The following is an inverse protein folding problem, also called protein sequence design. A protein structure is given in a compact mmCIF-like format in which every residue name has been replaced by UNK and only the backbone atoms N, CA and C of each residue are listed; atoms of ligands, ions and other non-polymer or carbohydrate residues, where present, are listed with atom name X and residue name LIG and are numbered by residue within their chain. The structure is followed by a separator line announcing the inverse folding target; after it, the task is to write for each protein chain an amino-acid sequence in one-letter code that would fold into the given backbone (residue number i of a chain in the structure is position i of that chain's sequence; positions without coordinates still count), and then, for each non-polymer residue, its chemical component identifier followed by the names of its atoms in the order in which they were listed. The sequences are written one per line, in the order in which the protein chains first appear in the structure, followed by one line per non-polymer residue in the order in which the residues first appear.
data_IF_632490170748
#
_entry.id   IF_632490170748
#
_cell.length_a   1.000
_cell.length_b   1.000
_cell.length_c   1.000
_cell.angle_alpha   90.00
_cell.angle_beta   90.00
_cell.angle_gamma   90.00
#
_symmetry.space_group_name_H-M   'P 1'
#
loop_
_entity.id
_entity.type
_entity.pdbx_description
1 polymer ?
#
# COMPACT_ATOMS: atom_id res chain seq x y z
N UNK A 1 -70.31 20.35 -77.71
CA UNK A 1 -71.17 21.81 -77.41
C UNK A 1 -70.88 22.42 -77.04
N UNK A 2 -69.78 23.44 -76.82
CA UNK A 2 -70.17 25.06 -76.96
C UNK A 2 -69.99 25.34 -75.53
N UNK A 3 -69.07 26.20 -75.15
CA UNK A 3 -68.29 27.76 -75.16
C UNK A 3 -67.52 27.87 -74.10
N UNK A 4 -66.64 28.27 -74.00
CA UNK A 4 -65.87 29.83 -74.29
C UNK A 4 -66.09 30.43 -72.75
N UNK A 5 -64.36 31.14 -72.61
CA UNK A 5 -63.89 32.41 -72.16
C UNK A 5 -64.58 33.09 -70.57
N UNK A 6 -63.71 33.37 -69.78
CA UNK A 6 -62.77 34.70 -70.33
C UNK A 6 -61.61 34.45 -69.16
N UNK A 7 -60.37 34.56 -69.65
CA UNK A 7 -59.82 35.51 -68.51
C UNK A 7 -59.47 37.00 -68.33
N UNK A 8 -59.69 37.67 -66.83
CA UNK A 8 -58.27 38.33 -67.21
C UNK A 8 -57.34 38.85 -65.79
N UNK A 9 -56.42 38.46 -66.16
CA UNK A 9 -55.07 39.82 -65.45
C UNK A 9 -55.30 39.96 -63.52
N UNK A 10 -54.04 39.73 -63.42
CA UNK A 10 -52.63 40.20 -62.61
C UNK A 10 -53.40 40.67 -60.97
N UNK A 11 -52.32 40.42 -59.96
CA UNK A 11 -51.58 41.35 -59.22
C UNK A 11 -50.96 40.60 -58.54
N UNK A 12 -49.63 40.70 -59.00
CA UNK A 12 -48.10 40.29 -57.80
C UNK A 12 -48.06 40.51 -56.55
N UNK A 13 -48.44 39.30 -56.02
CA UNK A 13 -47.64 39.42 -53.97
C UNK A 13 -47.03 38.88 -54.19
N UNK A 14 -45.52 39.60 -54.02
CA UNK A 14 -44.06 38.94 -53.82
C UNK A 14 -44.32 38.77 -52.19
N UNK A 15 -44.29 37.56 -51.82
CA UNK A 15 -44.00 37.30 -50.78
C UNK A 15 -42.57 36.78 -50.48
N UNK A 16 -42.18 37.79 -49.83
CA UNK A 16 -40.93 37.51 -49.01
C UNK A 16 -40.51 36.48 -48.45
N UNK A 17 -40.34 35.07 -48.17
CA UNK A 17 -39.83 34.47 -47.23
C UNK A 17 -38.87 34.40 -46.80
N UNK A 18 -38.97 35.18 -45.39
CA UNK A 18 -37.60 35.34 -44.61
C UNK A 18 -37.59 33.80 -43.89
N UNK A 19 -36.65 32.97 -44.53
CA UNK A 19 -35.96 31.91 -43.88
C UNK A 19 -35.45 32.18 -42.48
N UNK A 20 -35.94 31.36 -41.50
CA UNK A 20 -35.47 31.72 -40.37
C UNK A 20 -34.55 30.36 -40.60
N UNK A 21 -33.57 30.77 -40.59
CA UNK A 21 -32.24 29.86 -40.30
C UNK A 21 -32.08 29.34 -39.09
N UNK A 22 -32.59 28.21 -38.65
CA UNK A 22 -32.14 27.50 -37.03
C UNK A 22 -30.54 27.43 -37.32
N UNK A 23 -29.67 28.97 -36.97
CA UNK A 23 -28.44 28.56 -36.56
C UNK A 23 -27.89 27.38 -35.91
N UNK A 24 -28.06 26.65 -35.93
CA UNK A 24 -27.75 25.52 -34.44
C UNK A 24 -26.29 26.02 -34.36
N UNK A 25 -26.34 26.33 -32.70
CA UNK A 25 -25.63 26.53 -32.07
C UNK A 25 -24.50 25.33 -32.33
N UNK A 26 -23.10 25.42 -32.94
CA UNK A 26 -22.30 24.34 -32.44
C UNK A 26 -22.72 24.00 -31.37
N UNK A 27 -22.61 22.36 -31.37
CA UNK A 27 -22.57 21.95 -29.67
C UNK A 27 -20.98 21.93 -29.81
N UNK A 28 -20.26 22.93 -28.62
CA UNK A 28 -19.10 22.88 -28.03
C UNK A 28 -18.94 21.58 -27.65
N UNK A 29 -18.06 20.52 -28.50
CA UNK A 29 -17.95 19.29 -28.05
C UNK A 29 -16.83 19.64 -27.31
N UNK A 30 -16.92 19.05 -26.06
CA UNK A 30 -16.31 19.14 -24.84
C UNK A 30 -14.47 18.56 -25.46
N UNK A 31 -13.58 19.55 -25.39
CA UNK A 31 -11.95 19.36 -25.96
C UNK A 31 -11.85 17.61 -25.25
N UNK A 32 -11.60 17.09 -26.45
CA UNK A 32 -11.47 15.28 -25.89
C UNK A 32 -10.36 15.29 -24.83
N UNK A 33 -10.08 15.16 -23.91
CA UNK A 33 -9.07 14.50 -22.88
C UNK A 33 -7.66 14.44 -23.72
N UNK A 34 -6.93 15.21 -24.07
CA UNK A 34 -5.85 14.96 -24.46
C UNK A 34 -5.33 13.32 -23.92
N UNK A 35 -5.27 12.83 -25.55
CA UNK A 35 -4.70 11.36 -24.80
C UNK A 35 -3.43 11.20 -24.48
N UNK A 36 -2.53 11.79 -24.80
CA UNK A 36 -1.33 12.38 -23.92
C UNK A 36 -1.20 12.43 -22.14
N UNK A 37 -2.53 13.42 -21.90
CA UNK A 37 -2.55 13.65 -20.65
C UNK A 37 -3.43 12.19 -19.88
N UNK A 38 -4.25 11.66 -20.49
CA UNK A 38 -4.62 10.43 -20.00
C UNK A 38 -3.63 8.75 -19.67
N UNK A 39 -2.53 8.88 -20.85
CA UNK A 39 -1.94 8.30 -21.01
C UNK A 39 -0.89 8.08 -19.79
N UNK A 40 -0.17 9.54 -19.17
CA UNK A 40 0.34 10.11 -18.28
C UNK A 40 -0.34 10.26 -16.96
N UNK A 41 -1.39 10.53 -16.51
CA UNK A 41 -2.24 9.82 -16.02
C UNK A 41 -2.48 8.00 -15.40
N UNK A 42 -2.70 7.38 -16.15
CA UNK A 42 -2.14 5.91 -16.50
C UNK A 42 -1.11 5.43 -15.28
N UNK A 43 -0.19 6.38 -15.86
CA UNK A 43 1.22 6.15 -15.38
C UNK A 43 1.11 6.73 -14.24
N UNK A 44 1.02 7.56 -13.93
CA UNK A 44 1.09 8.40 -12.17
C UNK A 44 -0.02 7.78 -11.47
N UNK A 45 -1.16 6.57 -11.68
CA UNK A 45 -1.93 6.24 -11.27
C UNK A 45 -1.46 4.52 -11.19
N UNK A 46 -0.57 3.94 -11.69
CA UNK A 46 -0.18 2.48 -11.77
C UNK A 46 1.36 2.92 -10.39
N UNK A 47 2.16 4.12 -10.72
CA UNK A 47 2.96 4.62 -9.71
C UNK A 47 2.53 4.87 -8.32
N UNK A 48 0.92 5.36 -8.18
CA UNK A 48 -0.03 5.23 -7.08
C UNK A 48 0.36 4.42 -6.42
N UNK A 49 -0.13 2.96 -6.83
CA UNK A 49 -0.35 1.66 -6.57
C UNK A 49 -2.07 1.83 -6.23
N UNK A 50 -3.06 2.32 -7.39
CA UNK A 50 -4.26 2.99 -7.16
C UNK A 50 -4.74 1.27 -7.00
N UNK A 51 -4.59 0.77 -7.80
CA UNK A 51 -5.26 -0.28 -8.11
C UNK A 51 -5.23 -1.54 -6.99
N UNK A 52 -4.20 -1.58 -6.21
CA UNK A 52 -3.58 -2.73 -5.19
C UNK A 52 -4.91 -2.48 -4.14
N UNK A 53 -5.30 -1.23 -3.82
CA UNK A 53 -6.41 -0.88 -2.56
C UNK A 53 -7.73 -0.90 -3.02
N UNK A 54 -7.80 -0.20 -4.28
CA UNK A 54 -9.28 0.14 -4.94
C UNK A 54 -9.73 -1.06 -5.80
N UNK A 55 -9.35 -2.42 -6.07
CA UNK A 55 -9.83 -3.39 -6.66
C UNK A 55 -10.02 -4.57 -5.62
N UNK A 56 -10.67 -5.56 -5.85
CA UNK A 56 -10.78 -6.91 -4.98
C UNK A 56 -10.12 -7.93 -6.02
N UNK A 57 -9.84 -8.99 -5.68
CA UNK A 57 -9.12 -10.04 -6.65
C UNK A 57 -10.23 -10.52 -7.11
N UNK A 58 -10.34 -10.81 -8.69
CA UNK A 58 -11.31 -11.36 -9.82
C UNK A 58 -12.32 -10.16 -9.86
N UNK A 59 -12.40 -9.01 -8.97
CA UNK A 59 -13.41 -8.39 -9.34
C UNK A 59 -13.00 -7.29 -10.59
N UNK A 60 -13.79 -6.24 -10.24
CA UNK A 60 -13.77 -5.03 -11.39
C UNK A 60 -12.65 -3.84 -11.36
N UNK A 61 -11.57 -3.85 -11.42
CA UNK A 61 -10.72 -2.72 -11.46
C UNK A 61 -11.27 -1.53 -11.18
N UNK A 62 -10.50 -0.83 -10.08
CA UNK A 62 -10.89 0.25 -9.10
C UNK A 62 -12.25 0.39 -9.05
N UNK A 63 -12.91 -0.32 -9.16
CA UNK A 63 -14.24 -0.50 -8.16
C UNK A 63 -14.40 -0.94 -6.52
N UNK A 64 -13.21 -0.99 -5.90
CA UNK A 64 -13.21 -0.84 -4.70
C UNK A 64 -13.53 -2.26 -4.33
N UNK A 65 -13.74 -2.34 -2.48
CA UNK A 65 -14.19 -3.18 -1.91
C UNK A 65 -13.23 -4.40 -0.98
N UNK A 66 -11.77 -4.07 -1.30
CA UNK A 66 -10.78 -4.72 -0.48
C UNK A 66 -11.12 -3.92 0.65
N UNK A 67 -11.04 -4.90 2.27
CA UNK A 67 -10.73 -4.63 3.28
C UNK A 67 -9.47 -4.55 3.88
N UNK A 68 -9.07 -3.50 4.07
CA UNK A 68 -7.74 -3.11 4.78
C UNK A 68 -7.53 -3.12 6.14
N UNK A 69 -6.98 -4.70 6.64
CA UNK A 69 -7.18 -4.88 8.36
C UNK A 69 -6.29 -4.15 8.84
N UNK A 70 -6.85 -3.00 9.51
CA UNK A 70 -6.61 -2.36 10.27
C UNK A 70 -6.09 -2.62 12.25
N UNK A 71 -5.72 -2.31 13.26
CA UNK A 71 -5.66 -2.56 14.66
C UNK A 71 -6.95 -2.43 15.38
N UNK A 72 -7.69 -1.16 14.14
CA UNK A 72 -9.27 -0.73 14.92
C UNK A 72 -9.86 -1.32 14.31
N UNK A 73 -9.92 -1.93 13.16
CA UNK A 73 -10.67 -3.03 12.63
C UNK A 73 -10.32 -2.46 10.61
N UNK A 74 -11.65 -3.22 10.04
CA UNK A 74 -11.33 -3.02 8.43
C UNK A 74 -11.91 -1.79 8.26
N UNK A 75 -10.85 -0.85 7.18
CA UNK A 75 -11.06 0.02 6.32
C UNK A 75 -11.16 -0.45 4.70
N UNK A 76 -12.51 -0.49 4.53
CA UNK A 76 -12.66 -0.91 2.98
C UNK A 76 -12.62 0.57 1.82
N UNK A 77 -11.52 -0.02 0.81
CA UNK A 77 -11.77 1.16 -0.06
C UNK A 77 -12.92 1.44 -0.91
N UNK A 78 -13.12 2.39 -1.52
CA UNK A 78 -14.27 2.85 -2.03
C UNK A 78 -14.02 2.76 -3.90
N UNK A 79 -15.02 2.28 -4.48
CA UNK A 79 -15.04 2.51 -5.98
C UNK A 79 -14.50 4.01 -6.41
N UNK A 80 -12.85 4.03 -6.70
CA UNK A 80 -13.00 5.26 -7.70
C UNK A 80 -12.82 5.39 -9.30
N UNK A 81 -14.07 4.23 -9.57
CA UNK A 81 -14.32 4.93 -10.93
C UNK A 81 -15.35 5.84 -11.46
N UNK A 82 -15.35 6.22 -12.56
CA UNK A 82 -15.95 7.57 -13.07
C UNK A 82 -17.95 6.89 -13.48
N UNK A 83 -18.23 6.50 -12.59
CA UNK A 83 -19.50 6.15 -11.83
C UNK A 83 -20.13 7.02 -11.18
N UNK A 84 -21.16 7.71 -11.84
CA UNK A 84 -21.70 8.83 -10.84
C UNK A 84 -22.69 8.59 -10.23
N UNK A 85 -22.89 7.14 -9.70
CA UNK A 85 -23.95 6.86 -8.58
C UNK A 85 -23.02 6.19 -7.24
N UNK A 86 -21.61 5.51 -7.88
CA UNK A 86 -20.93 4.45 -6.74
C UNK A 86 -19.37 4.92 -6.68
N UNK A 87 -19.30 5.81 -7.94
CA UNK A 87 -18.10 6.29 -7.79
C UNK A 87 -17.63 7.64 -7.81
N UNK A 88 -16.86 7.67 -8.34
CA UNK A 88 -16.18 9.76 -8.29
C UNK A 88 -16.69 10.38 -9.48
N UNK A 89 -17.38 10.05 -10.37
CA UNK A 89 -18.02 10.56 -11.90
C UNK A 89 -18.54 11.76 -11.58
N UNK A 90 -18.89 12.67 -10.99
CA UNK A 90 -19.44 13.57 -10.37
C UNK A 90 -17.90 14.62 -9.73
N UNK A 91 -17.25 14.28 -9.34
CA UNK A 91 -16.28 15.24 -8.63
C UNK A 91 -15.56 15.81 -9.74
N UNK A 92 -15.20 17.55 -9.51
CA UNK A 92 -14.41 18.33 -9.74
C UNK A 92 -13.05 18.01 -9.85
N UNK A 93 -12.28 18.36 -10.59
CA UNK A 93 -10.80 18.40 -10.32
C UNK A 93 -10.34 18.41 -8.71
N UNK A 94 -10.67 19.74 -8.33
CA UNK A 94 -10.37 20.30 -7.17
C UNK A 94 -11.14 19.27 -6.25
N UNK A 95 -12.14 19.07 -6.19
CA UNK A 95 -12.22 17.64 -5.36
C UNK A 95 -11.81 16.54 -5.35
N UNK A 96 -11.84 15.93 -6.59
CA UNK A 96 -10.28 14.70 -6.48
C UNK A 96 -9.43 15.25 -6.42
N UNK A 97 -8.62 16.45 -6.20
CA UNK A 97 -7.05 16.76 -5.93
C UNK A 97 -7.33 17.14 -4.24
N UNK A 98 -8.41 17.60 -3.50
CA UNK A 98 -8.91 17.28 -2.12
C UNK A 98 -9.16 15.96 -1.44
N UNK A 99 -9.80 15.18 -2.44
CA UNK A 99 -9.97 13.63 -1.99
C UNK A 99 -8.24 12.70 -1.69
N UNK A 100 -7.73 13.19 -2.86
CA UNK A 100 -6.52 12.70 -2.85
C UNK A 100 -4.92 13.17 -1.53
N UNK A 101 -4.74 14.30 -1.54
CA UNK A 101 -4.16 15.05 -1.13
C UNK A 101 -4.60 15.52 0.63
N UNK A 102 -5.55 15.59 0.36
CA UNK A 102 -5.97 16.21 1.55
C UNK A 102 -7.01 15.14 2.97
N UNK A 103 -7.59 14.16 1.78
CA UNK A 103 -8.08 13.06 2.16
C UNK A 103 -9.46 13.45 3.10
N UNK A 104 -10.14 14.52 2.20
CA UNK A 104 -11.79 14.84 1.95
C UNK A 104 -12.62 15.09 0.77
N UNK A 105 -13.42 13.41 0.98
CA UNK A 105 -14.18 13.57 0.02
C UNK A 105 -15.12 14.56 -0.52
N UNK A 106 -15.64 14.59 -2.02
CA UNK A 106 -16.46 15.93 -2.12
C UNK A 106 -17.97 16.05 -1.41
N UNK A 107 -17.82 15.41 -0.39
CA UNK A 107 -19.12 15.29 0.69
C UNK A 107 -19.02 15.74 1.74
N UNK A 108 -17.85 16.32 1.91
CA UNK A 108 -17.21 16.73 3.19
C UNK A 108 -16.38 15.71 4.00
N UNK A 109 -17.03 14.89 4.17
CA UNK A 109 -16.12 13.48 4.82
C UNK A 109 -14.80 13.41 5.22
N UNK A 110 -13.93 13.09 5.73
CA UNK A 110 -12.74 13.05 5.88
C UNK A 110 -12.60 11.29 5.64
N UNK A 111 -11.30 11.15 5.17
CA UNK A 111 -10.83 9.48 4.94
C UNK A 111 -10.09 9.73 6.01
N UNK A 112 -9.82 8.26 6.36
CA UNK A 112 -8.69 7.75 6.95
C UNK A 112 -7.62 7.71 6.15
N UNK A 113 -6.21 7.61 7.37
CA UNK A 113 -4.90 7.71 6.70
C UNK A 113 -4.54 6.21 6.00
N UNK A 114 -5.30 5.33 6.04
CA UNK A 114 -5.23 3.99 5.42
C UNK A 114 -5.14 4.11 3.74
N UNK A 115 -5.76 5.15 2.95
CA UNK A 115 -5.37 5.99 1.98
C UNK A 115 -3.93 7.04 2.08
N UNK A 116 -3.21 6.65 1.70
CA UNK A 116 -1.54 7.67 1.91
C UNK A 116 -1.48 8.96 1.54
N UNK A 117 -2.77 9.78 1.44
CA UNK A 117 -3.09 11.02 1.28
C UNK A 117 -1.97 12.04 1.71
N UNK A 118 -1.56 11.68 2.80
CA UNK A 118 0.09 11.95 3.87
C UNK A 118 0.85 12.28 3.06
N UNK A 119 0.90 11.22 2.01
CA UNK A 119 2.16 11.17 0.76
C UNK A 119 1.68 11.91 -1.03
N UNK A 120 0.52 11.39 -1.20
CA UNK A 120 0.08 12.02 -1.95
C UNK A 120 -0.42 13.73 -1.83
N UNK A 121 -0.18 14.17 -0.93
CA UNK A 121 -0.29 15.93 -0.80
C UNK A 121 0.97 16.26 -1.07
N UNK A 122 2.22 15.62 -1.76
CA UNK A 122 3.55 15.93 -2.53
C UNK A 122 3.23 16.47 -4.16
N UNK A 123 1.71 15.38 -4.36
CA UNK A 123 2.06 15.48 -6.25
C UNK A 123 1.71 16.63 -6.28
N UNK A 124 2.33 17.28 -7.71
CA UNK A 124 2.03 18.40 -8.12
C UNK A 124 0.73 18.60 -8.89
N UNK A 125 0.51 20.16 -9.61
CA UNK A 125 -0.66 20.07 -9.53
C UNK A 125 -1.09 19.32 -11.21
N UNK A 126 0.15 19.61 -11.96
CA UNK A 126 -0.33 18.92 -13.26
C UNK A 126 -0.36 17.27 -13.42
N UNK A 127 0.11 17.03 -12.12
CA UNK A 127 0.13 15.23 -12.12
C UNK A 127 -1.32 14.97 -11.51
N UNK A 128 -1.69 16.17 -10.93
CA UNK A 128 -2.80 15.69 -10.22
C UNK A 128 -4.36 16.25 -11.37
N UNK A 129 -3.91 16.59 -12.66
CA UNK A 129 -4.71 17.01 -13.09
C UNK A 129 -4.51 16.55 -14.41
N UNK A 130 -3.25 14.95 -14.72
CA UNK A 130 -3.33 14.04 -15.25
C UNK A 130 -4.12 12.76 -14.60
N UNK A 131 -3.88 12.44 -13.28
CA UNK A 131 -4.61 11.67 -12.64
C UNK A 131 -6.03 11.90 -12.68
N UNK A 132 -6.02 12.84 -12.62
CA UNK A 132 -7.93 13.48 -12.86
C UNK A 132 -8.74 13.07 -14.61
N UNK A 133 -7.75 13.32 -15.37
CA UNK A 133 -8.23 13.19 -16.77
C UNK A 133 -8.44 11.57 -16.98
N UNK A 134 -6.92 10.52 -16.44
CA UNK A 134 -7.45 9.06 -16.70
C UNK A 134 -8.19 8.69 -15.88
N UNK A 135 -8.85 8.90 -14.06
CA UNK A 135 -9.67 8.80 -13.41
C UNK A 135 -11.24 8.84 -14.13
N UNK A 136 -11.34 10.07 -14.47
CA UNK A 136 -12.84 9.66 -15.27
C UNK A 136 -12.85 9.85 -17.34
N UNK A 137 -11.39 9.39 -17.35
CA UNK A 137 -11.41 9.33 -19.43
C UNK A 137 -10.66 7.68 -19.86
N UNK A 138 -10.13 7.49 -19.21
CA UNK A 138 -9.65 5.95 -19.47
C UNK A 138 -10.16 4.92 -18.49
N UNK A 139 -10.43 4.91 -17.31
CA UNK A 139 -11.12 3.95 -16.05
C UNK A 139 -12.36 3.75 -16.77
N UNK A 140 -12.97 2.60 -16.88
CA UNK A 140 -14.27 2.36 -17.32
C UNK A 140 -15.32 2.24 -15.71
N UNK A 141 -16.14 2.85 -16.11
CA UNK A 141 -17.06 2.94 -14.88
C UNK A 141 -17.62 1.77 -14.66
N UNK A 142 -17.94 1.49 -13.26
CA UNK A 142 -18.74 0.56 -12.56
C UNK A 142 -19.68 0.90 -11.79
N UNK A 143 -20.84 0.29 -11.99
CA UNK A 143 -22.48 1.12 -11.42
C UNK A 143 -22.64 0.31 -10.14
N UNK A 144 -21.53 -0.11 -9.23
CA UNK A 144 -22.04 -1.12 -8.25
C UNK A 144 -21.26 -0.62 -6.87
N UNK A 145 -21.69 -0.51 -5.24
CA UNK A 145 -21.18 -0.25 -4.53
C UNK A 145 -20.48 -1.38 -4.17
N UNK A 146 -19.16 -1.08 -2.83
CA UNK A 146 -18.37 -2.16 -2.17
C UNK A 146 -19.41 -2.98 -1.77
N UNK A 147 -19.26 -4.69 -1.17
CA UNK A 147 -20.12 -5.23 -0.73
C UNK A 147 -20.30 -5.20 0.32
N UNK A 148 -18.91 -4.70 1.36
CA UNK A 148 -18.77 -4.26 2.53
C UNK A 148 -18.42 -2.70 2.62
N UNK A 149 -18.24 -2.02 3.77
CA UNK A 149 -17.87 -1.01 4.25
C UNK A 149 -17.24 -0.83 5.59
N UNK A 150 -16.43 0.45 5.85
CA UNK A 150 -16.13 0.73 6.92
C UNK A 150 -16.60 0.37 7.97
N UNK A 151 -16.20 -0.33 9.11
CA UNK A 151 -16.77 -0.79 10.16
C UNK A 151 -15.59 -0.53 10.99
N UNK A 152 -15.63 1.11 11.82
CA UNK A 152 -15.06 0.95 12.93
C UNK A 152 -15.20 0.89 14.14
N UNK A 153 -14.69 0.54 15.59
CA UNK A 153 -15.33 0.76 16.88
C UNK A 153 -15.54 2.74 17.15
N UNK A 154 -16.49 2.64 18.03
CA UNK A 154 -16.52 4.56 18.39
C UNK A 154 -15.00 4.41 19.76
N UNK A 155 -14.43 5.28 19.64
CA UNK A 155 -14.93 6.57 18.83
C UNK A 155 -14.45 6.70 17.37
N UNK A 156 -13.63 5.78 16.83
CA UNK A 156 -12.18 5.53 15.70
C UNK A 156 -13.47 5.60 14.14
N UNK A 157 -15.20 5.28 14.44
CA UNK A 157 -15.90 5.71 13.47
C UNK A 157 -16.32 7.17 13.05
N UNK A 158 -15.87 8.36 14.05
CA UNK A 158 -16.03 9.66 14.17
C UNK A 158 -15.57 10.18 12.98
N UNK A 159 -15.90 10.36 11.98
CA UNK A 159 -14.76 10.76 10.48
C UNK A 159 -14.10 12.04 11.31
N UNK A 160 -14.79 13.22 12.03
CA UNK A 160 -14.34 14.32 11.93
C UNK A 160 -13.67 14.23 13.35
N UNK A 161 -12.98 13.54 13.78
CA UNK A 161 -11.60 13.25 14.49
C UNK A 161 -10.70 12.93 13.66
N UNK A 162 -10.31 12.93 12.19
CA UNK A 162 -10.05 13.17 11.19
C UNK A 162 -9.29 14.47 10.57
N UNK A 163 -10.25 15.68 10.85
CA UNK A 163 -9.78 17.11 10.84
C UNK A 163 -8.42 17.12 11.78
N UNK A 164 -8.71 17.06 13.09
CA UNK A 164 -7.93 17.44 13.85
C UNK A 164 -6.31 16.48 13.71
N UNK A 165 -6.55 15.27 13.21
CA UNK A 165 -5.24 14.51 12.87
C UNK A 165 -4.88 15.34 11.78
N UNK A 166 -5.52 14.99 10.91
CA UNK A 166 -5.07 16.13 9.52
C UNK A 166 -4.31 17.74 9.70
N UNK A 167 -4.80 18.24 10.93
CA UNK A 167 -4.01 19.54 11.64
C UNK A 167 -3.00 19.24 12.05
N UNK A 168 -2.64 17.88 12.92
CA UNK A 168 -1.57 17.63 13.46
C UNK A 168 -0.22 17.37 12.09
N UNK A 169 -1.03 16.18 11.32
CA UNK A 169 0.08 14.82 10.78
C UNK A 169 0.00 15.58 9.62
N UNK A 170 -0.92 16.23 8.74
CA UNK A 170 -0.79 16.23 7.19
C UNK A 170 0.11 17.66 6.68
N UNK A 171 1.08 17.54 6.15
CA UNK A 171 2.11 18.53 5.57
C UNK A 171 1.08 18.75 4.29
N UNK A 172 0.64 19.62 3.95
CA UNK A 172 -0.33 20.46 2.86
C UNK A 172 0.46 20.86 1.52
N UNK A 173 2.11 21.05 1.66
CA UNK A 173 2.96 21.06 0.42
C UNK A 173 3.12 19.98 -0.68
N UNK A 174 2.96 20.80 -1.73
CA UNK A 174 3.31 19.74 -2.89
C UNK A 174 5.05 20.01 -2.58
N UNK A 175 5.66 18.99 -3.49
CA UNK A 175 6.75 18.47 -4.07
C UNK A 175 7.41 19.68 -4.09
N UNK A 176 8.62 20.44 -3.63
CA UNK A 176 9.79 20.97 -4.31
C UNK A 176 11.11 20.82 -4.71
N UNK A 177 11.53 20.72 -5.72
CA UNK A 177 12.86 20.53 -6.28
C UNK A 177 13.80 20.62 -5.29
N UNK A 178 14.85 20.16 -4.76
CA UNK A 178 16.17 20.78 -4.51
C UNK A 178 16.66 21.14 -5.41
N UNK A 179 17.20 22.26 -5.52
CA UNK A 179 18.03 22.98 -5.98
C UNK A 179 19.94 22.28 -6.43
N UNK A 180 20.28 22.15 -5.09
CA UNK A 180 21.56 21.46 -4.57
C UNK A 180 21.74 19.84 -5.05
N UNK A 181 20.46 19.31 -5.42
CA UNK A 181 20.39 17.67 -6.09
C UNK A 181 20.52 17.43 -7.06
N UNK A 182 20.99 16.66 -8.35
CA UNK A 182 20.77 16.05 -9.65
C UNK A 182 19.34 16.02 -9.88
N UNK A 183 18.98 15.94 -11.07
CA UNK A 183 17.60 16.01 -11.60
C UNK A 183 16.78 14.59 -11.26
N UNK A 184 17.42 13.56 -11.25
CA UNK A 184 17.46 11.97 -10.82
C UNK A 184 17.17 12.00 -9.74
N UNK A 185 17.82 12.53 -8.31
CA UNK A 185 17.53 12.70 -7.28
C UNK A 185 16.18 13.40 -6.59
N UNK A 186 15.98 14.10 -7.38
CA UNK A 186 14.56 14.88 -7.14
C UNK A 186 13.57 14.39 -7.49
N UNK A 187 13.88 13.30 -8.69
CA UNK A 187 12.86 12.89 -9.32
C UNK A 187 12.43 11.30 -8.56
N UNK A 188 13.27 10.57 -7.99
CA UNK A 188 13.61 10.02 -7.02
C UNK A 188 12.88 10.15 -5.93
N UNK A 189 12.74 11.24 -5.18
CA UNK A 189 12.63 12.07 -3.96
C UNK A 189 10.84 11.98 -3.83
N UNK A 190 10.61 12.72 -5.37
CA UNK A 190 9.27 13.06 -5.76
C UNK A 190 8.32 11.14 -5.99
N UNK A 191 8.50 10.37 -6.20
CA UNK A 191 8.19 9.16 -6.07
C UNK A 191 8.06 8.62 -5.27
N UNK A 192 9.09 8.36 -4.36
CA UNK A 192 9.67 7.56 -3.18
C UNK A 192 8.56 8.26 -2.18
N UNK A 193 8.61 9.53 -1.57
CA UNK A 193 7.50 10.76 -0.88
C UNK A 193 6.41 10.78 -1.54
N UNK A 194 5.75 10.87 -2.77
CA UNK A 194 4.75 10.95 -2.86
C UNK A 194 3.99 9.81 -3.60
N UNK A 195 4.07 9.96 -4.98
CA UNK A 195 3.23 8.25 -5.24
C UNK A 195 3.44 7.15 -5.21
N UNK A 196 4.74 6.47 -5.22
CA UNK A 196 4.95 5.32 -4.79
C UNK A 196 4.88 5.22 -3.15
N UNK A 197 4.28 6.43 -2.29
CA UNK A 197 4.39 6.24 -0.80
C UNK A 197 5.33 5.17 -0.15
N UNK A 198 6.48 5.23 -0.35
CA UNK A 198 7.38 4.68 0.07
C UNK A 198 7.46 4.67 1.83
N UNK A 199 7.24 5.43 2.40
CA UNK A 199 7.45 5.95 3.63
C UNK A 199 6.11 5.68 4.73
N UNK A 200 5.30 5.16 3.98
CA UNK A 200 3.87 4.88 4.39
C UNK A 200 3.85 3.57 4.88
N UNK A 201 4.68 2.53 4.40
CA UNK A 201 5.16 1.15 4.96
C UNK A 201 6.40 1.32 6.08
N UNK A 202 7.63 2.23 5.08
CA UNK A 202 9.05 1.77 5.68
C UNK A 202 9.29 3.00 7.01
N UNK A 203 8.54 3.94 7.31
CA UNK A 203 8.65 4.77 8.43
C UNK A 203 7.26 4.54 9.18
N UNK A 204 8.00 3.98 10.87
CA UNK A 204 7.20 3.52 11.90
C UNK A 204 6.56 4.56 12.23
N UNK A 205 5.30 4.14 13.42
CA UNK A 205 4.42 5.14 13.37
C UNK A 205 4.12 5.29 14.85
N UNK A 206 4.12 6.47 15.48
CA UNK A 206 3.92 7.08 16.33
C UNK A 206 2.82 6.82 16.85
N UNK A 207 2.43 6.94 18.05
CA UNK A 207 0.86 6.55 19.14
C UNK A 207 -0.16 6.98 18.73
N UNK A 208 -0.26 8.20 17.80
CA UNK A 208 -1.19 8.26 17.24
C UNK A 208 -1.79 8.34 15.50
N UNK A 209 -1.03 6.96 15.39
CA UNK A 209 -0.79 6.10 13.77
C UNK A 209 -0.25 7.03 12.88
N UNK A 210 0.53 8.45 12.81
CA UNK A 210 1.26 8.82 12.19
C UNK A 210 2.19 8.70 12.22
N UNK A 211 3.33 8.76 10.43
CA UNK A 211 4.52 8.48 10.45
C UNK A 211 5.78 9.16 11.33
N UNK A 212 6.32 8.42 11.92
CA UNK A 212 7.32 9.31 12.69
C UNK A 212 8.85 9.77 11.91
N UNK A 213 8.78 10.96 11.15
CA UNK A 213 9.57 11.28 10.39
C UNK A 213 10.71 11.33 11.04
N UNK A 214 10.99 11.67 12.24
CA UNK A 214 12.37 11.34 12.99
C UNK A 214 13.14 9.97 12.48
N UNK A 215 12.80 8.89 12.32
CA UNK A 215 12.86 7.73 11.72
C UNK A 215 12.39 7.17 10.08
N UNK A 216 12.74 8.18 9.22
CA UNK A 216 12.02 8.02 7.98
C UNK A 216 12.91 6.84 7.47
N UNK A 217 12.01 5.90 6.63
CA UNK A 217 12.52 4.71 6.05
C UNK A 217 13.42 3.92 6.98
N UNK A 218 13.09 3.71 8.20
CA UNK A 218 13.63 3.02 9.21
C UNK A 218 13.03 1.66 9.49
N UNK A 219 12.00 1.59 8.40
CA UNK A 219 11.14 -0.01 9.23
C UNK A 219 10.09 0.50 9.58
N UNK A 220 8.91 -0.30 9.69
CA UNK A 220 7.64 -0.47 10.47
C UNK A 220 6.97 -1.75 10.23
N UNK A 221 5.80 -1.55 11.67
CA UNK A 221 4.94 -2.56 11.34
C UNK A 221 3.81 -2.13 10.44
N UNK A 222 3.24 -3.57 9.91
CA UNK A 222 2.75 -3.47 8.70
C UNK A 222 1.28 -4.51 8.89
N UNK A 223 0.75 -4.56 9.91
CA UNK A 223 -0.22 -5.45 10.48
C UNK A 223 0.81 -6.36 10.56
N UNK A 224 0.58 -7.84 10.48
CA UNK A 224 1.06 -9.13 10.49
C UNK A 224 2.58 -9.26 9.91
N UNK A 225 3.10 -8.18 9.21
CA UNK A 225 3.99 -8.04 8.34
C UNK A 225 4.91 -6.84 8.92
N UNK A 226 5.97 -6.98 8.72
CA UNK A 226 7.32 -5.79 9.40
C UNK A 226 7.65 -5.35 7.82
N UNK A 227 8.08 -4.02 7.22
CA UNK A 227 8.10 -3.39 6.29
C UNK A 227 9.66 -3.17 6.56
N UNK A 228 10.78 -3.33 6.25
CA UNK A 228 12.38 -3.18 6.68
C UNK A 228 12.67 -1.69 6.39
N UNK A 229 13.76 -1.36 7.35
CA UNK A 229 14.21 -0.72 7.26
C UNK A 229 15.20 -0.63 5.76
N UNK A 230 14.94 0.84 5.20
CA UNK A 230 15.56 0.93 3.63
C UNK A 230 16.28 2.22 3.79
N UNK A 231 16.89 2.54 5.02
CA UNK A 231 17.50 3.69 4.85
C UNK A 231 19.05 3.35 4.70
N UNK A 232 20.05 4.19 4.40
CA UNK A 232 21.70 4.38 4.01
C UNK A 232 22.11 3.51 4.89
N UNK A 233 21.52 2.96 5.93
CA UNK A 233 22.60 2.01 6.94
C UNK A 233 22.96 0.71 6.54
N UNK A 234 24.27 0.45 6.42
CA UNK A 234 25.15 -1.02 6.19
C UNK A 234 24.33 -2.19 6.44
N UNK A 235 24.13 -2.25 7.92
CA UNK A 235 23.56 -3.16 8.24
C UNK A 235 22.19 -3.70 8.18
N UNK A 236 21.36 -2.57 9.09
CA UNK A 236 19.91 -2.47 8.96
C UNK A 236 18.95 -2.41 7.57
N UNK A 237 20.06 -1.15 7.16
CA UNK A 237 19.20 -1.17 5.64
C UNK A 237 19.76 -1.28 4.45
N UNK A 238 19.88 -0.66 3.30
CA UNK A 238 19.96 -0.97 1.74
C UNK A 238 21.33 -0.13 1.63
N UNK A 239 22.11 0.22 2.62
CA UNK A 239 23.42 0.73 2.22
C UNK A 239 24.15 -0.22 1.68
N UNK A 240 24.35 -1.01 1.92
CA UNK A 240 25.29 -2.40 1.60
C UNK A 240 24.65 -2.57 0.30
N UNK A 241 23.77 -2.40 -0.19
CA UNK A 241 23.60 -2.37 -1.85
C UNK A 241 23.98 -1.60 -2.68
N UNK A 242 24.24 -2.34 -4.42
CA UNK A 242 24.51 -1.35 -5.27
C UNK A 242 23.34 -0.71 -5.65
N UNK A 243 23.11 0.27 -6.30
CA UNK A 243 21.88 1.18 -6.91
C UNK A 243 21.18 0.37 -7.80
N UNK A 244 22.01 -0.51 -8.75
CA UNK A 244 21.35 -1.32 -9.68
C UNK A 244 21.04 -2.52 -9.16
N UNK A 245 21.11 -3.15 -8.46
CA UNK A 245 20.38 -3.97 -7.51
C UNK A 245 19.13 -3.99 -6.75
N UNK A 246 19.27 -2.42 -6.37
CA UNK A 246 17.77 -2.21 -5.74
C UNK A 246 16.72 -1.50 -6.64
N UNK A 247 17.60 -1.17 -7.76
CA UNK A 247 16.42 -0.80 -9.02
C UNK A 247 16.27 -2.03 -9.61
N UNK A 248 16.76 -3.17 -9.45
CA UNK A 248 16.30 -4.33 -10.01
C UNK A 248 15.50 -5.12 -9.01
N UNK A 249 15.72 -5.09 -7.81
CA UNK A 249 14.80 -5.19 -6.73
C UNK A 249 13.32 -4.78 -6.73
N UNK A 250 13.50 -3.87 -7.59
CA UNK A 250 11.96 -3.05 -7.30
C UNK A 250 11.29 -3.28 -8.62
N UNK A 251 11.76 -3.75 -9.39
CA UNK A 251 11.09 -4.42 -10.61
C UNK A 251 11.13 -5.65 -10.40
N UNK A 252 11.62 -6.75 -10.02
CA UNK A 252 11.83 -8.06 -10.09
C UNK A 252 11.03 -8.23 -8.83
N UNK A 253 11.60 -8.04 -7.68
CA UNK A 253 11.12 -8.61 -6.62
C UNK A 253 12.21 -9.29 -5.82
N UNK A 254 13.13 -9.49 -7.08
CA UNK A 254 14.15 -10.24 -6.23
C UNK A 254 15.38 -9.52 -6.59
N UNK A 255 16.48 -10.12 -5.26
CA UNK A 255 17.94 -9.55 -5.37
C UNK A 255 18.56 -10.72 -4.97
N UNK A 256 19.17 -11.30 -5.73
CA UNK A 256 20.46 -12.52 -5.41
C UNK A 256 21.24 -12.26 -4.38
N UNK A 257 20.99 -12.92 -3.38
CA UNK A 257 21.94 -12.92 -2.49
C UNK A 257 21.68 -12.03 -1.27
N UNK A 258 20.51 -11.00 -1.30
CA UNK A 258 19.95 -10.08 -0.44
C UNK A 258 18.50 -10.70 0.09
N UNK A 259 17.44 -10.26 -1.32
CA UNK A 259 15.72 -10.75 -0.43
C UNK A 259 15.15 -10.91 -1.70
N UNK A 260 14.09 -11.72 -1.25
CA UNK A 260 13.09 -12.10 -2.08
C UNK A 260 11.46 -11.24 -1.44
N UNK A 261 11.17 -10.06 -2.68
CA UNK A 261 9.94 -9.79 -2.07
C UNK A 261 8.49 -11.04 -1.77
N UNK A 262 7.69 -10.54 -0.64
CA UNK A 262 6.35 -11.54 -0.42
C UNK A 262 5.67 -10.37 0.41
N UNK A 263 4.55 -11.06 0.34
CA UNK A 263 3.18 -9.83 0.82
C UNK A 263 3.04 -8.40 0.46
N UNK A 264 2.74 -7.97 1.26
CA UNK A 264 2.20 -6.32 0.71
C UNK A 264 3.38 -5.87 -0.48
N UNK A 265 4.81 -6.37 -0.26
CA UNK A 265 6.22 -5.36 -0.98
C UNK A 265 5.68 -6.08 -2.39
N UNK A 266 5.49 -7.67 -2.25
CA UNK A 266 5.24 -7.96 -3.40
C UNK A 266 4.11 -7.62 -4.13
N UNK A 267 3.08 -7.40 -3.31
CA UNK A 267 1.97 -6.92 -4.09
C UNK A 267 1.97 -5.39 -4.88
N UNK A 268 2.68 -4.29 -4.07
CA UNK A 268 3.54 -3.42 -4.41
C UNK A 268 4.14 -3.14 -5.32
N UNK A 269 4.92 -4.33 -5.64
CA UNK A 269 5.94 -4.94 -7.17
C UNK A 269 5.26 -4.77 -8.42
N UNK A 270 4.29 -5.68 -8.10
CA UNK A 270 3.52 -6.41 -8.86
C UNK A 270 2.03 -5.52 -9.45
N UNK A 271 2.06 -4.61 -9.13
CA UNK A 271 0.76 -3.65 -9.11
C UNK A 271 0.96 -2.33 -9.35
N UNK A 272 2.64 -2.13 -9.16
CA UNK A 272 2.88 -0.58 -9.41
C UNK A 272 4.45 -0.49 -9.91
N UNK A 273 5.50 -1.14 -9.04
CA UNK A 273 6.94 -0.26 -9.30
C UNK A 273 7.34 -1.37 -10.20
N UNK A 274 6.97 -2.65 -11.11
CA UNK A 274 7.58 -3.33 -12.41
C UNK A 274 7.30 -2.70 -13.53
N UNK A 275 5.66 -1.98 -13.10
CA UNK A 275 5.42 -1.12 -14.60
C UNK A 275 6.16 0.18 -14.78
N UNK A 276 7.22 0.53 -13.66
CA UNK A 276 7.81 1.54 -13.94
C UNK A 276 8.76 1.72 -15.02
N UNK A 277 9.26 2.88 -15.73
CA UNK A 277 10.95 3.24 -16.28
C UNK A 277 11.48 2.78 -15.61
N UNK A 278 12.47 2.29 -16.14
CA UNK A 278 13.76 1.94 -15.58
C UNK A 278 14.62 3.26 -15.13
N UNK A 279 14.18 4.39 -15.36
CA UNK A 279 14.83 5.94 -15.08
C UNK A 279 14.05 6.26 -14.07
N UNK A 280 13.03 5.62 -13.51
CA UNK A 280 12.07 6.14 -12.50
C UNK A 280 12.60 5.06 -11.33
N UNK A 281 12.74 3.68 -11.85
CA UNK A 281 13.22 3.04 -10.74
C UNK A 281 14.65 3.00 -10.01
N UNK A 282 15.98 3.74 -11.21
CA UNK A 282 16.95 4.22 -11.28
C UNK A 282 16.90 5.42 -10.13
N UNK A 283 15.76 6.39 -10.16
CA UNK A 283 16.06 7.45 -9.65
C UNK A 283 15.30 7.31 -8.21
N UNK A 284 14.13 6.30 -8.09
CA UNK A 284 14.06 5.75 -6.55
C UNK A 284 15.40 5.09 -5.80
N UNK A 285 16.22 4.60 -6.40
CA UNK A 285 17.26 3.59 -6.12
C UNK A 285 18.34 4.24 -5.55
N UNK A 286 18.46 5.58 -6.23
CA UNK A 286 19.45 6.74 -5.99
C UNK A 286 18.64 7.47 -4.79
N UNK A 287 17.26 8.08 -4.73
CA UNK A 287 16.96 8.65 -3.35
C UNK A 287 17.23 7.84 -2.19
N UNK A 288 16.51 6.79 -2.24
CA UNK A 288 16.92 6.02 -1.00
C UNK A 288 18.05 5.91 -0.33
N UNK A 289 19.39 5.46 -1.29
CA UNK A 289 20.42 5.00 -0.95
C UNK A 289 20.90 6.58 -0.48
N UNK A 290 20.72 8.14 -0.17
CA UNK A 290 20.98 8.68 0.11
C UNK A 290 20.29 9.74 1.58
N UNK A 291 19.08 8.21 1.89
CA UNK A 291 18.25 8.52 3.09
C UNK A 291 19.61 8.59 4.13
N UNK A 292 19.34 9.53 5.21
CA UNK A 292 20.35 9.90 6.56
C UNK A 292 19.94 8.01 6.67
N UNK A 293 21.43 7.29 7.29
CA UNK A 293 21.55 6.16 8.04
C UNK A 293 20.48 5.97 9.44
N UNK A 294 19.68 5.08 9.57
CA UNK A 294 18.87 4.85 10.86
C UNK A 294 19.68 3.55 11.20
N UNK A 295 20.43 3.39 12.24
CA UNK A 295 20.96 2.07 12.94
C UNK A 295 19.93 1.54 13.43
N UNK A 296 20.01 0.01 14.13
CA UNK A 296 18.87 -0.90 14.32
C UNK A 296 20.42 -1.75 15.22
N UNK A 297 20.57 -1.06 16.70
CA UNK A 297 21.60 -2.14 17.80
C UNK A 297 21.59 -3.48 17.93
N UNK A 298 20.31 -4.08 17.05
CA UNK A 298 20.11 -5.54 17.09
C UNK A 298 21.24 -6.14 16.14
N UNK A 299 21.28 -5.04 14.56
CA UNK A 299 21.93 -5.56 13.61
C UNK A 299 23.72 -5.05 13.54
N UNK A 300 24.27 -6.30 14.20
CA UNK A 300 25.70 -6.37 14.08
C UNK A 300 26.25 -6.79 13.23
N UNK A 301 25.47 -7.08 12.09
CA UNK A 301 26.07 -7.07 10.83
C UNK A 301 25.03 -6.91 9.63
N UNK A 302 25.46 -6.75 7.98
CA UNK A 302 24.13 -6.69 7.36
C UNK A 302 23.69 -7.84 7.36
N UNK A 303 22.09 -7.18 7.58
CA UNK A 303 21.16 -8.60 7.68
C UNK A 303 21.03 -9.28 6.77
N UNK A 304 21.22 -8.84 5.16
CA UNK A 304 21.17 -9.77 4.13
C UNK A 304 22.25 -10.53 4.05
N UNK A 305 23.88 -10.82 5.19
CA UNK A 305 25.06 -11.27 4.87
C UNK A 305 24.91 -12.30 6.23
N UNK A 306 23.92 -12.52 6.87
CA UNK A 306 23.72 -13.96 7.53
C UNK A 306 23.54 -14.95 7.09
N UNK A 307 23.69 -16.22 7.90
CA UNK A 307 23.62 -17.47 7.42
C UNK A 307 24.30 -18.04 6.59
N UNK A 308 24.66 -19.32 6.31
CA UNK A 308 25.69 -20.29 5.27
C UNK A 308 24.69 -21.50 4.92
N UNK A 309 25.08 -22.23 4.34
CA UNK A 309 24.56 -23.51 3.91
C UNK A 309 24.81 -24.35 4.47
N UNK A 310 23.54 -25.18 5.23
CA UNK A 310 23.54 -26.01 6.16
C UNK A 310 24.34 -27.27 5.31
N UNK A 311 24.93 -28.41 6.26
CA UNK A 311 25.92 -29.64 6.28
C UNK A 311 25.07 -30.40 5.53
N UNK A 312 23.51 -30.49 4.67
CA UNK A 312 22.94 -31.39 4.44
C UNK A 312 22.16 -32.02 5.70
N UNK A 313 21.83 -32.92 5.18
CA UNK A 313 20.09 -33.87 6.04
C UNK A 313 20.70 -35.20 5.89
N UNK A 314 21.33 -35.96 5.81
CA UNK A 314 22.11 -37.18 5.85
C UNK A 314 22.02 -37.50 6.75
N UNK A 315 21.99 -36.78 8.20
CA UNK A 315 21.89 -37.41 9.61
C UNK A 315 20.66 -37.63 9.82
N UNK A 316 19.47 -37.30 9.28
CA UNK A 316 18.05 -37.57 9.43
C UNK A 316 17.59 -39.27 9.05
N UNK A 317 18.86 -39.49 8.05
CA UNK A 317 18.33 -40.66 7.37
C UNK A 317 18.53 -42.41 8.40
N UNK A 318 17.13 -42.93 8.61
CA UNK A 318 16.69 -43.86 9.32
C UNK A 318 16.05 -43.08 10.55
N UNK A 319 16.07 -41.81 11.23
CA UNK A 319 15.61 -41.79 12.28
C UNK A 319 14.01 -41.79 12.33
N UNK A 320 13.27 -42.59 13.07
CA UNK A 320 12.19 -42.54 13.27
C UNK A 320 11.68 -41.32 13.82
N UNK A 321 10.43 -40.73 13.03
CA UNK A 321 9.65 -39.65 13.08
C UNK A 321 8.86 -39.73 14.49
N UNK A 322 8.89 -39.04 15.36
CA UNK A 322 7.57 -38.98 16.40
C UNK A 322 6.33 -39.37 16.36
N UNK A 323 5.66 -40.10 16.54
CA UNK A 323 4.27 -40.70 16.52
C UNK A 323 3.05 -38.98 16.71
N UNK A 324 3.73 -38.03 17.89
CA UNK A 324 2.85 -36.76 17.27
C UNK A 324 3.76 -35.56 16.71
N UNK A 325 3.35 -35.04 15.35
CA UNK A 325 4.17 -34.67 14.66
C UNK A 325 4.68 -32.79 15.24
N UNK A 326 3.71 -32.67 16.82
CA UNK A 326 4.65 -31.03 17.09
C UNK A 326 5.44 -31.96 17.81
N UNK A 327 5.85 -32.49 17.89
CA UNK A 327 6.95 -33.11 18.38
C UNK A 327 8.49 -33.25 17.47
N UNK A 328 8.46 -33.22 16.58
CA UNK A 328 9.08 -33.04 14.90
C UNK A 328 10.21 -32.16 15.01
N UNK A 329 11.53 -32.20 15.24
CA UNK A 329 12.55 -31.04 15.36
C UNK A 329 12.28 -30.41 14.53
N UNK A 330 13.04 -28.95 14.14
CA UNK A 330 13.31 -28.25 13.12
C UNK A 330 14.03 -28.99 12.01
N UNK A 331 14.92 -29.33 12.15
CA UNK A 331 15.60 -30.30 10.87
C UNK A 331 14.54 -31.75 10.12
N UNK A 332 13.54 -32.00 11.10
CA UNK A 332 12.67 -32.66 10.65
C UNK A 332 11.19 -32.37 10.01
N UNK A 333 11.06 -31.15 10.73
CA UNK A 333 9.84 -30.50 9.66
C UNK A 333 10.63 -29.78 8.02
N UNK A 334 11.82 -29.47 8.10
CA UNK A 334 12.27 -28.85 7.38
C UNK A 334 12.72 -29.80 5.89
N UNK A 335 13.39 -31.14 6.45
CA UNK A 335 13.15 -31.65 5.23
C UNK A 335 12.24 -32.28 5.12
N UNK A 336 10.59 -32.61 5.31
CA UNK A 336 9.45 -32.99 5.33
C UNK A 336 8.65 -32.24 4.32
N UNK A 337 8.94 -30.87 4.46
CA UNK A 337 8.16 -29.49 3.55
C UNK A 337 8.98 -28.71 3.57
N UNK A 338 10.30 -28.25 3.32
CA UNK A 338 11.00 -27.26 1.99
C UNK A 338 12.09 -28.10 1.40
N UNK A 339 12.88 -29.22 1.89
CA UNK A 339 13.96 -29.72 1.26
C UNK A 339 13.39 -29.70 -0.25
N UNK A 340 12.31 -30.10 -0.86
CA UNK A 340 12.02 -30.31 -2.17
C UNK A 340 12.54 -28.96 -3.55
N UNK A 341 12.05 -27.92 -2.66
CA UNK A 341 12.10 -26.54 -3.40
C UNK A 341 13.58 -25.93 -2.56
N UNK A 342 13.66 -26.36 -1.46
CA UNK A 342 15.16 -25.11 -0.91
C UNK A 342 16.34 -26.38 -0.64
N UNK A 343 16.11 -27.43 -1.32
CA UNK A 343 17.12 -28.30 -1.37
C UNK A 343 17.94 -28.39 0.37
N UNK A 344 18.36 -30.22 0.55
CA UNK A 344 18.92 -30.19 1.61
C UNK A 344 19.82 -29.18 2.45
N UNK A 345 20.56 -28.56 1.95
CA UNK A 345 21.49 -27.37 2.24
C UNK A 345 21.06 -25.64 2.35
N UNK A 346 19.40 -25.41 1.54
CA UNK A 346 18.77 -24.32 1.85
C UNK A 346 19.46 -23.69 0.83
N UNK A 347 20.17 -24.29 -0.27
CA UNK A 347 20.86 -23.16 -1.51
C UNK A 347 19.37 -23.04 -2.95
N UNK A 348 18.65 -23.46 -2.37
CA UNK A 348 17.53 -23.29 -3.73
C UNK A 348 17.93 -23.52 -4.49
N UNK A 349 17.38 -23.01 -5.84
CA UNK A 349 17.73 -24.02 -7.46
C UNK A 349 18.92 -22.78 -7.91
N UNK A 350 19.79 -23.90 -8.95
CA UNK A 350 20.78 -23.58 -9.46
C UNK A 350 20.76 -22.42 -10.67
N UNK A 351 19.23 -22.03 -11.11
CA UNK A 351 19.19 -20.84 -12.08
C UNK A 351 18.60 -19.79 -11.51
N UNK A 352 18.63 -20.00 -9.94
CA UNK A 352 17.72 -18.45 -9.27
C UNK A 352 16.46 -18.54 -9.37
N UNK A 353 15.66 -19.27 -9.21
CA UNK A 353 14.10 -19.32 -9.73
C UNK A 353 13.66 -20.22 -8.28
N UNK A 354 14.67 -20.57 -7.20
CA UNK A 354 14.26 -21.28 -5.71
C UNK A 354 15.05 -20.22 -4.99
N UNK A 355 15.11 -18.90 -4.08
CA UNK A 355 15.91 -18.40 -3.75
C UNK A 355 16.63 -19.42 -2.75
N UNK A 356 17.81 -18.39 -2.55
CA UNK A 356 18.62 -19.49 -1.30
C UNK A 356 17.93 -18.53 -0.08
N UNK A 357 17.96 -19.51 1.05
CA UNK A 357 17.38 -19.75 2.68
C UNK A 357 18.59 -18.47 3.51
N UNK A 358 19.95 -18.54 3.08
CA UNK A 358 20.74 -18.06 3.71
C UNK A 358 21.31 -17.12 2.91
N UNK A 359 21.89 -15.88 3.33
CA UNK A 359 22.09 -14.30 2.73
C UNK A 359 20.57 -13.61 2.10
N UNK A 360 19.55 -14.02 3.21
CA UNK A 360 18.71 -13.73 2.66
C UNK A 360 17.97 -12.24 4.13
N UNK A 361 17.61 -11.34 3.85
CA UNK A 361 16.59 -10.25 4.54
C UNK A 361 15.72 -10.84 5.72
N UNK A 362 15.19 -11.65 5.13
CA UNK A 362 14.20 -12.05 5.63
C UNK A 362 14.25 -12.64 6.93
N UNK A 363 15.26 -13.85 6.87
CA UNK A 363 15.96 -14.33 8.14
C UNK A 363 16.81 -14.03 8.69
N UNK A 364 17.80 -13.18 8.17
CA UNK A 364 19.14 -11.87 8.68
C UNK A 364 18.12 -11.05 9.77
N UNK A 365 16.83 -10.34 9.46
CA UNK A 365 16.20 -9.52 10.78
C UNK A 365 16.17 -10.34 12.04
N UNK A 366 15.64 -9.44 13.00
CA UNK A 366 15.80 -9.34 14.57
C UNK A 366 14.47 -9.85 14.67
N UNK A 367 13.43 -9.39 13.41
CA UNK A 367 11.87 -9.63 13.38
C UNK A 367 11.53 -10.89 13.01
N UNK A 368 11.27 -11.95 13.23
CA UNK A 368 10.63 -12.85 12.68
C UNK A 368 9.49 -13.15 11.92
N UNK A 369 8.70 -11.64 11.89
CA UNK A 369 7.25 -11.70 11.64
C UNK A 369 7.11 -11.96 9.76
N UNK A 370 7.87 -11.63 9.11
CA UNK A 370 7.78 -11.65 7.78
C UNK A 370 8.05 -13.23 7.35
N UNK A 371 9.16 -13.60 8.03
CA UNK A 371 9.71 -15.87 7.73
C UNK A 371 8.03 -15.73 8.21
N UNK A 372 7.82 -16.10 9.14
CA UNK A 372 6.45 -17.11 9.86
C UNK A 372 5.28 -16.52 9.19
N UNK A 373 5.08 -15.32 8.43
CA UNK A 373 3.96 -14.81 7.49
C UNK A 373 4.17 -15.66 5.87
N UNK A 374 5.32 -15.89 5.99
CA UNK A 374 5.70 -16.39 4.26
C UNK A 374 5.82 -17.79 4.62
N UNK A 375 5.80 -18.15 5.03
CA UNK A 375 5.29 -19.90 6.11
C UNK A 375 4.04 -19.96 5.99
N UNK A 376 3.30 -18.85 6.86
CA UNK A 376 1.85 -19.41 6.53
C UNK A 376 0.90 -19.19 5.37
N UNK A 377 1.28 -17.50 4.40
CA UNK A 377 0.48 -17.60 3.32
C UNK A 377 0.88 -17.43 2.10
N UNK A 378 2.27 -18.41 2.26
CA UNK A 378 3.10 -18.77 0.64
C UNK A 378 3.51 -17.78 0.12
N UNK A 379 3.72 -17.62 -1.04
CA UNK A 379 4.19 -16.68 -1.99
C UNK A 379 3.88 -16.87 -3.31
N UNK A 380 2.97 -16.23 -4.08
CA UNK A 380 2.28 -16.45 -5.47
C UNK A 380 2.50 -15.01 -6.07
N UNK A 381 3.56 -15.15 -7.02
CA UNK A 381 3.68 -14.38 -8.65
C UNK A 381 3.80 -14.31 -9.61
N UNK A 382 3.39 -13.50 -10.34
CA UNK A 382 3.29 -13.82 -11.57
C UNK A 382 4.31 -12.78 -12.02
N UNK A 383 5.88 -12.73 -12.59
CA UNK A 383 6.65 -12.28 -13.32
C UNK A 383 6.29 -11.66 -14.35
N UNK A 384 6.23 -10.36 -15.05
CA UNK A 384 5.66 -9.59 -16.06
C UNK A 384 7.04 -9.30 -17.05
N UNK A 385 7.36 -9.89 -18.19
CA UNK A 385 8.21 -9.54 -18.85
C UNK A 385 8.68 -11.02 -19.75
N UNK A 386 9.59 -10.96 -20.51
CA UNK A 386 10.18 -11.77 -21.35
C UNK A 386 10.62 -12.94 -20.58
N UNK A 387 11.21 -13.14 -18.91
CA UNK A 387 11.51 -14.04 -18.48
C UNK A 387 11.00 -14.28 -17.30
N UNK A 388 9.70 -14.05 -17.81
CA UNK A 388 8.55 -14.35 -16.47
C UNK A 388 8.74 -15.85 -16.03
N UNK A 389 9.10 -15.78 -15.00
CA UNK A 389 9.15 -17.10 -14.08
C UNK A 389 7.72 -17.19 -12.97
N UNK A 390 7.33 -17.79 -12.54
CA UNK A 390 6.06 -17.71 -11.78
C UNK A 390 7.37 -18.07 -11.08
N UNK A 391 6.71 -17.26 -9.31
CA UNK A 391 7.16 -17.37 -8.12
C UNK A 391 6.58 -18.37 -7.33
N UNK A 392 5.97 -19.21 -6.91
CA UNK A 392 5.07 -20.23 -6.03
C UNK A 392 5.74 -20.62 -4.44
N UNK A 393 5.52 -20.50 -3.45
CA UNK A 393 5.83 -21.20 -2.49
C UNK A 393 4.14 -21.27 -1.81
N UNK A 394 4.45 -22.87 -1.22
CA UNK A 394 2.69 -22.99 -1.12
C UNK A 394 2.84 -22.63 0.16
N UNK A 395 1.29 -22.01 0.45
CA UNK A 395 0.85 -21.88 2.03
C UNK A 395 0.49 -23.14 3.04
N UNK A 396 1.38 -23.00 4.37
CA UNK A 396 0.90 -23.97 5.48
C UNK A 396 0.05 -23.53 6.58
N UNK A 397 -0.53 -22.63 6.17
CA UNK A 397 -1.77 -22.13 7.22
C UNK A 397 -2.69 -23.00 7.53
N UNK A 398 -2.66 -24.11 6.94
CA UNK A 398 -3.60 -24.95 6.82
C UNK A 398 -2.87 -26.44 7.52
N UNK A 399 -1.90 -26.51 6.99
CA UNK A 399 -0.78 -27.76 6.82
C UNK A 399 -0.44 -27.97 8.69
N UNK A 400 0.72 -26.75 9.19
CA UNK A 400 1.31 -26.68 9.90
C UNK A 400 0.78 -26.21 11.49
N UNK A 401 0.62 -26.84 12.49
CA UNK A 401 0.57 -26.28 13.27
C UNK A 401 1.33 -25.29 13.90
N UNK A 402 1.41 -24.26 15.02
CA UNK A 402 1.54 -23.26 15.63
C UNK A 402 2.99 -23.48 16.23
N UNK A 403 3.04 -24.81 16.95
CA UNK A 403 4.36 -25.40 17.19
C UNK A 403 5.19 -25.43 15.88
N UNK A 404 4.43 -26.35 15.08
CA UNK A 404 5.53 -26.86 14.01
C UNK A 404 6.10 -25.50 13.45
N UNK A 405 5.42 -24.21 13.40
CA UNK A 405 5.71 -23.45 12.69
C UNK A 405 6.66 -22.69 13.47
N UNK A 406 6.87 -22.32 14.64
CA UNK A 406 7.39 -21.72 16.04
C UNK A 406 9.42 -22.77 15.73
N UNK A 407 8.83 -23.86 15.80
CA UNK A 407 9.89 -24.60 15.53
C UNK A 407 10.68 -24.57 14.18
N UNK A 408 10.12 -24.98 13.09
CA UNK A 408 10.73 -24.54 12.03
C UNK A 408 11.13 -23.16 11.75
N UNK A 409 10.84 -21.95 12.27
CA UNK A 409 11.02 -20.90 12.40
C UNK A 409 12.52 -20.38 12.89
N UNK A 410 12.66 -21.46 14.29
CA UNK A 410 13.26 -21.07 14.73
C UNK A 410 14.81 -21.83 14.38
N UNK A 411 14.69 -22.97 14.08
CA UNK A 411 15.73 -23.80 13.20
C UNK A 411 16.27 -23.12 11.75
N UNK A 412 15.03 -22.23 11.06
CA UNK A 412 15.42 -21.52 9.71
C UNK A 412 16.30 -20.41 10.13
N UNK A 413 16.13 -19.52 11.17
CA UNK A 413 16.95 -18.18 11.45
C UNK A 413 18.23 -18.93 12.36
N UNK A 414 18.37 -20.35 13.02
CA UNK A 414 19.14 -20.26 13.65
C UNK A 414 20.52 -21.08 12.20
N UNK A 415 20.06 -21.71 11.53
CA UNK A 415 21.29 -21.89 10.79
C UNK A 415 21.02 -20.85 9.17
N UNK A 416 19.85 -20.23 8.52
CA UNK A 416 20.19 -19.72 7.27
C UNK A 416 19.97 -18.29 7.36
N UNK A 417 20.14 -17.50 8.68
CA UNK A 417 19.69 -15.80 8.77
C UNK A 417 20.40 -16.10 10.81
N UNK A 418 19.81 -15.15 11.46
CA UNK A 418 19.99 -14.80 12.64
C UNK A 418 19.33 -15.52 13.84
N UNK A 419 20.90 -16.36 14.41
CA UNK A 419 20.10 -17.54 15.46
C UNK A 419 19.49 -16.71 16.96
N UNK A 420 19.72 -15.10 16.76
CA UNK A 420 19.05 -14.89 18.43
C UNK A 420 17.73 -14.15 18.47
N UNK A 421 16.96 -14.69 16.75
CA UNK A 421 15.79 -14.61 16.43
C UNK A 421 15.21 -16.25 17.16
N UNK A 422 14.29 -16.19 18.24
CA UNK A 422 13.96 -17.22 18.88
C UNK A 422 12.17 -17.18 18.45
N UNK A 423 11.61 -17.88 18.18
CA UNK A 423 9.63 -17.54 17.67
C UNK A 423 9.28 -18.60 18.54
N UNK A 424 7.81 -18.52 19.51
CA UNK A 424 6.93 -19.09 20.26
C UNK A 424 5.78 -19.81 19.42
N UNK A 425 5.18 -20.39 20.19
CA UNK A 425 4.17 -21.09 18.94
C UNK A 425 2.68 -20.04 19.96
N UNK A 426 2.86 -18.84 20.91
CA UNK A 426 1.86 -17.67 20.87
C UNK A 426 2.15 -16.86 19.64
N UNK A 427 3.29 -16.51 19.73
CA UNK A 427 3.70 -15.19 18.56
C UNK A 427 2.98 -15.99 17.31
N UNK A 428 3.40 -16.93 16.81
CA UNK A 428 2.53 -17.76 15.51
C UNK A 428 1.37 -17.49 15.69
N UNK A 429 0.60 -17.64 16.54
CA UNK A 429 -0.58 -17.90 17.04
C UNK A 429 -1.26 -16.13 16.71
N UNK A 430 -0.88 -15.31 17.07
CA UNK A 430 -0.92 -14.10 17.23
C UNK A 430 -1.25 -13.51 15.60
N UNK A 431 0.30 -14.07 15.17
CA UNK A 431 0.22 -13.78 13.73
C UNK A 431 -0.57 -14.27 12.91
N UNK A 432 -0.98 -15.24 13.34
CA UNK A 432 -2.48 -16.56 12.27
C UNK A 432 -3.03 -15.67 12.68
N UNK A 433 -3.33 -14.79 13.70
CA UNK A 433 -4.89 -14.55 13.92
C UNK A 433 -5.20 -13.15 13.71
N UNK A 434 -4.38 -12.49 12.83
CA UNK A 434 -4.29 -11.32 12.19
C UNK A 434 -3.31 -10.09 12.86
N UNK A 435 -2.30 -10.80 13.76
CA UNK A 435 -1.62 -9.84 14.21
C UNK A 435 -2.54 -8.91 16.39
N UNK A 436 -1.60 -8.65 16.55
CA UNK A 436 -2.12 -7.71 18.36
C UNK A 436 -3.16 -7.05 17.83
N UNK A 437 -4.22 -7.49 18.61
CA UNK A 437 -5.05 -6.52 18.73
C UNK A 437 -4.48 -4.90 19.23
N UNK A 438 -5.30 -3.99 18.84
CA UNK A 438 -4.97 -2.64 19.53
C UNK A 438 -5.60 -2.51 20.90
N UNK A 439 -4.78 -2.08 21.92
CA UNK A 439 -5.46 -1.43 23.41
C UNK A 439 -5.98 0.21 22.89
N UNK A 440 -5.44 0.74 21.87
CA UNK A 440 -6.30 2.19 21.29
C UNK A 440 -7.80 2.41 21.77
N UNK A 441 -8.53 1.42 21.15
CA UNK A 441 -9.66 1.59 21.61
C UNK A 441 -10.14 1.57 23.00
N UNK A 442 -9.64 1.03 23.57
CA UNK A 442 -10.10 1.24 25.37
C UNK A 442 -9.27 2.46 25.84
N UNK A 443 -7.94 2.86 25.51
CA UNK A 443 -7.60 3.50 26.22
C UNK A 443 -8.36 4.83 25.65
N UNK A 444 -9.16 5.34 24.26
CA UNK A 444 -9.96 6.21 24.22
C UNK A 444 -10.82 6.57 24.49
N UNK A 445 -11.87 5.40 25.11
CA UNK A 445 -12.64 5.00 25.48
C UNK A 445 -12.67 5.40 27.35
N UNK A 446 -11.46 4.90 27.91
CA UNK A 446 -11.20 5.83 29.30
C UNK A 446 -10.56 7.27 29.52
N UNK A 447 -10.16 7.63 28.05
CA UNK A 447 -9.52 8.62 28.22
C UNK A 447 -10.61 9.79 28.49
N UNK A 448 -11.58 9.81 27.32
CA UNK A 448 -13.15 10.25 27.06
C UNK A 448 -14.04 10.37 28.36
N UNK A 449 -13.79 9.14 28.76
CA UNK A 449 -14.83 8.81 30.35
C UNK A 449 -13.82 9.80 31.40
N UNK A 450 -12.70 9.81 31.54
CA UNK A 450 -12.25 10.36 32.34
C UNK A 450 -11.87 11.80 31.70
N UNK A 451 -12.29 12.14 30.43
CA UNK A 451 -12.46 13.97 30.24
C UNK A 451 -14.11 14.54 30.79
N UNK A 452 -14.98 13.42 30.57
CA UNK A 452 -16.14 13.84 30.94
C UNK A 452 -16.74 13.96 32.58
N UNK A 453 -15.55 13.02 33.36
CA UNK A 453 -15.81 13.34 34.33
C UNK A 453 -15.24 14.53 35.20
N UNK A 454 -14.06 14.73 33.97
CA UNK A 454 -13.30 16.06 34.91
C UNK A 454 -14.22 17.56 34.13
N UNK A 455 -14.90 17.42 33.40
CA UNK A 455 -16.06 18.18 33.14
C UNK A 455 -17.16 18.57 33.53
N UNK A 456 -17.23 17.62 34.45
CA UNK A 456 -18.65 17.80 35.35
C UNK A 456 -18.16 18.20 36.41
N UNK A 457 -16.50 17.79 37.34
CA UNK A 457 -16.13 18.31 38.21
C UNK A 457 -16.19 19.77 38.20
N UNK A 458 -15.45 20.10 36.88
CA UNK A 458 -15.18 21.88 36.78
C UNK A 458 -16.63 22.50 36.78
N UNK A 459 -17.57 22.00 35.83
CA UNK A 459 -18.92 22.53 36.13
C UNK A 459 -19.61 22.63 37.69
N UNK A 460 -19.43 21.29 38.33
CA UNK A 460 -19.55 21.46 39.66
C UNK A 460 -18.78 22.75 40.61
N UNK A 461 -17.60 22.43 40.40
CA UNK A 461 -16.57 23.43 41.13
C UNK A 461 -17.21 24.73 40.94
N UNK A 462 -17.02 25.31 39.26
CA UNK A 462 -17.47 26.64 38.90
C UNK A 462 -19.28 26.96 39.51
N UNK A 463 -20.31 26.10 39.38
CA UNK A 463 -21.54 26.45 40.27
C UNK A 463 -21.27 26.63 41.35
N UNK A 464 -20.56 25.79 42.42
CA UNK A 464 -20.33 26.12 43.64
C UNK A 464 -19.66 27.21 43.97
N UNK A 465 -18.97 27.85 43.03
CA UNK A 465 -17.70 29.20 43.08
C UNK A 465 -18.83 30.22 42.99
N UNK A 466 -20.14 30.18 41.92
CA UNK A 466 -21.47 31.57 42.09
C UNK A 466 -22.10 31.25 42.75
N UNK A 467 -22.92 30.14 43.77
CA UNK A 467 -23.35 30.41 44.91
C UNK A 467 -22.47 31.03 45.94
N UNK A 468 -21.11 31.05 46.07
CA UNK A 468 -20.38 31.70 47.17
C UNK A 468 -20.12 33.05 46.88
N UNK A 469 -20.70 33.62 45.63
CA UNK A 469 -20.04 34.96 45.31
C UNK A 469 -21.76 35.63 45.45
N UNK A 470 -22.69 35.11 45.59
CA UNK A 470 -24.44 35.18 45.64
C UNK A 470 -24.71 35.46 47.37
N UNK A 471 -23.60 34.87 48.19
CA UNK A 471 -23.95 35.31 49.23
C UNK A 471 -22.63 36.30 50.27
#
# INVERSE_FOLDING_TARGET
MTALFFSPRRLGALLLTLGLGLGGAPAMAQPAADAALIQRGQYLATAGDCIACHSVGGGKPMAGGLGLSTPLGDIVASNITPSKTHGIGNYTLQQFSDAVRKGVRADGQYLYPAMPYTAYARVSDGDMAALYAYFMHGVKAVDAAPAKQTDLPFPFNVRLSMAAWNWLFLDKKTFVADPARSPEWNRGAYLATGLAHCTTCHTPRNALMAEDLSRNLAGGALGTWYAPNITSDANSGVGGWRTAELAAYLRTGHAPGKAQAAGPMAEAIDHSLAHLTEADLQAIAVYVKSVPAVHDAADDAPVHARGQAADGMAYLRGDTLPADPDRMSGPQLFDAHCTTCHQAKGEGSFDGGLPTLFHNTALGRSQGNNLVMVMLDGIQREQHGAEAMETRMPAFRKVLSDQQIATLATYLTATYGNPAVKLTPAQVATLRAGGAGSGLVTLARAGMAAGVIALLLLCFWMAKRRKRRQR
#
